data_IF_614146768773
#
_entry.id   IF_614146768773
#
_cell.length_a   1.000
_cell.length_b   1.000
_cell.length_c   1.000
_cell.angle_alpha   90.00
_cell.angle_beta   90.00
_cell.angle_gamma   90.00
#
_symmetry.space_group_name_H-M   'P 1'
#
loop_
_entity.id
_entity.type
_entity.pdbx_description
1 polymer ?
#
# COMPACT_ATOMS: atom_id res chain seq x y z
N UNK A 1 21.63 -33.84 22.59
CA UNK A 1 19.86 -34.04 22.65
C UNK A 1 19.72 -32.56 21.52
N UNK A 2 19.32 -32.34 20.68
CA UNK A 2 19.63 -30.85 20.12
C UNK A 2 18.24 -30.68 20.12
N UNK A 3 17.64 -29.46 20.37
CA UNK A 3 16.46 -28.59 20.58
C UNK A 3 16.21 -28.40 19.49
N UNK A 4 15.64 -29.53 18.46
CA UNK A 4 14.63 -29.47 17.16
C UNK A 4 13.12 -28.57 17.85
N UNK A 5 13.72 -26.92 17.74
CA UNK A 5 12.17 -26.24 17.41
C UNK A 5 11.71 -26.46 16.22
N UNK A 6 10.50 -27.03 16.74
CA UNK A 6 9.34 -27.13 15.47
C UNK A 6 9.33 -26.70 14.14
N UNK A 7 9.90 -26.80 12.87
CA UNK A 7 9.84 -25.68 11.77
C UNK A 7 8.53 -25.03 12.14
N UNK A 8 9.16 -23.40 11.98
CA UNK A 8 7.80 -22.69 11.50
C UNK A 8 6.53 -23.10 10.51
N UNK A 9 5.48 -22.96 10.33
CA UNK A 9 4.54 -23.02 9.70
C UNK A 9 4.68 -22.25 8.26
N UNK A 10 4.55 -22.88 7.71
CA UNK A 10 4.81 -22.37 6.42
C UNK A 10 3.64 -20.93 6.17
N UNK A 11 3.85 -19.92 5.44
CA UNK A 11 2.57 -18.81 4.90
C UNK A 11 2.29 -19.01 3.23
N UNK A 12 1.12 -19.70 3.37
CA UNK A 12 0.68 -20.06 2.04
C UNK A 12 0.64 -19.11 1.06
N UNK A 13 0.54 -17.46 1.44
CA UNK A 13 0.67 -16.28 0.25
C UNK A 13 1.98 -15.75 0.10
N UNK A 14 3.26 -16.23 1.14
CA UNK A 14 4.36 -16.13 0.88
C UNK A 14 5.04 -16.91 -0.44
N UNK A 15 4.50 -17.71 -0.79
CA UNK A 15 4.86 -19.23 -1.79
C UNK A 15 4.34 -19.04 -2.69
N UNK A 16 5.06 -19.76 -4.24
CA UNK A 16 4.39 -19.50 -5.56
C UNK A 16 4.20 -20.94 -5.14
N UNK A 17 3.33 -21.91 -6.52
CA UNK A 17 3.31 -22.89 -6.35
C UNK A 17 3.79 -24.09 -6.70
N UNK A 18 5.36 -23.88 -7.06
CA UNK A 18 6.51 -24.40 -7.06
C UNK A 18 6.83 -24.56 -5.26
N UNK A 19 7.12 -23.69 -4.60
CA UNK A 19 7.66 -23.63 -3.19
C UNK A 19 6.73 -24.57 -2.27
N UNK A 20 4.97 -24.41 -2.62
CA UNK A 20 4.22 -25.24 -2.07
C UNK A 20 4.26 -26.82 -2.24
N UNK A 21 4.16 -27.02 -3.54
CA UNK A 21 5.01 -28.30 -4.22
C UNK A 21 5.69 -28.87 -3.50
N UNK A 22 7.18 -28.47 -3.48
CA UNK A 22 8.19 -28.70 -2.39
C UNK A 22 8.25 -29.16 -1.19
N UNK A 23 7.00 -28.06 -0.15
CA UNK A 23 6.71 -28.06 0.64
C UNK A 23 6.14 -29.68 0.96
N UNK A 24 5.28 -29.51 0.19
CA UNK A 24 4.14 -30.79 0.42
C UNK A 24 5.17 -32.30 0.26
N UNK A 25 5.71 -32.18 -0.61
CA UNK A 25 6.80 -33.48 -0.80
C UNK A 25 7.49 -33.15 0.69
N UNK A 26 7.92 -32.98 1.45
CA UNK A 26 8.96 -32.74 2.42
C UNK A 26 8.20 -32.94 3.74
N UNK A 27 6.88 -32.81 3.57
CA UNK A 27 5.57 -33.06 4.74
C UNK A 27 5.38 -34.65 4.35
N UNK A 28 5.21 -35.37 3.12
CA UNK A 28 5.27 -36.50 2.86
C UNK A 28 3.95 -36.40 1.97
N UNK A 29 3.65 -35.46 1.43
CA UNK A 29 2.48 -34.94 0.89
C UNK A 29 2.77 -35.19 -0.54
N UNK A 30 1.37 -35.67 -1.69
CA UNK A 30 1.98 -35.49 -3.34
C UNK A 30 1.87 -34.00 -3.78
N UNK A 31 2.62 -33.79 -4.35
CA UNK A 31 3.42 -32.17 -5.37
C UNK A 31 2.41 -31.65 -6.07
N UNK A 32 1.19 -33.06 -6.68
CA UNK A 32 -0.36 -32.13 -7.06
C UNK A 32 -1.25 -31.57 -6.04
N UNK A 33 -1.21 -31.64 -4.83
CA UNK A 33 -2.07 -31.14 -3.73
C UNK A 33 -1.99 -29.30 -3.50
N UNK A 34 -0.85 -29.70 -3.86
CA UNK A 34 -0.23 -27.95 -3.65
C UNK A 34 -1.26 -26.94 -4.91
N UNK A 35 -1.30 -27.72 -5.93
CA UNK A 35 -2.42 -27.21 -7.06
C UNK A 35 -3.57 -27.16 -6.64
N UNK A 36 -4.26 -28.17 -6.11
CA UNK A 36 -5.70 -28.23 -4.87
C UNK A 36 -5.94 -27.24 -4.07
N UNK A 37 -4.78 -27.30 -3.29
CA UNK A 37 -4.94 -25.57 -2.20
C UNK A 37 -4.99 -24.72 -2.20
N UNK A 38 -3.68 -24.46 -3.66
CA UNK A 38 -4.02 -23.44 -4.81
C UNK A 38 -4.96 -22.67 -5.28
N UNK A 39 -6.07 -23.30 -5.54
CA UNK A 39 -7.16 -23.24 -6.11
C UNK A 39 -8.55 -23.29 -5.23
N UNK A 40 -8.31 -24.43 -3.82
CA UNK A 40 -9.07 -23.92 -2.84
C UNK A 40 -9.23 -21.90 -2.72
N UNK A 41 -7.79 -21.82 -2.55
CA UNK A 41 -7.63 -20.16 -1.76
C UNK A 41 -7.64 -19.11 -2.56
N UNK A 42 -7.24 -19.54 -3.62
CA UNK A 42 -7.36 -17.89 -4.77
C UNK A 42 -8.69 -18.10 -5.92
N UNK A 43 -9.52 -19.54 -6.16
CA UNK A 43 -10.46 -19.02 -6.88
C UNK A 43 -11.83 -19.46 -6.33
N UNK A 44 -11.77 -20.04 -5.17
CA UNK A 44 -13.07 -20.21 -4.23
C UNK A 44 -12.37 -19.24 -2.89
N UNK A 45 -11.92 -18.75 -2.28
CA UNK A 45 -11.90 -18.29 -1.62
C UNK A 45 -11.88 -18.91 -0.21
N UNK A 46 -11.52 -20.45 0.02
CA UNK A 46 -11.62 -21.33 1.27
C UNK A 46 -10.13 -20.94 1.85
N UNK A 47 -10.80 -21.28 2.89
CA UNK A 47 -8.67 -21.18 4.00
C UNK A 47 -8.90 -22.35 4.92
N UNK A 48 -10.29 -22.62 5.40
CA UNK A 48 -10.46 -23.81 6.19
C UNK A 48 -10.41 -25.11 5.43
N UNK A 49 -9.29 -25.61 5.54
CA UNK A 49 -8.86 -26.87 5.42
C UNK A 49 -9.57 -28.36 5.61
N UNK A 50 -11.00 -27.97 6.42
CA UNK A 50 -11.79 -28.69 6.51
C UNK A 50 -12.86 -28.85 5.29
N UNK A 51 -12.89 -27.40 4.97
CA UNK A 51 -14.09 -27.16 3.96
C UNK A 51 -13.39 -27.95 2.38
N UNK A 52 -11.91 -28.25 2.17
CA UNK A 52 -11.33 -28.27 1.45
C UNK A 52 -11.01 -29.74 0.69
N UNK A 53 -12.98 -30.40 0.41
CA UNK A 53 -13.43 -31.72 0.74
C UNK A 53 -12.43 -32.97 -0.63
N UNK A 54 -12.02 -32.75 -1.54
CA UNK A 54 -11.27 -33.08 -2.38
C UNK A 54 -9.75 -33.28 -1.60
N UNK A 55 -9.40 -32.94 -0.67
CA UNK A 55 -8.38 -33.43 0.44
C UNK A 55 -8.73 -34.61 0.99
N UNK A 56 -8.24 -35.30 1.73
CA UNK A 56 -7.79 -36.89 2.36
C UNK A 56 -7.84 -35.92 3.68
N UNK A 57 -8.24 -36.71 5.07
CA UNK A 57 -8.46 -36.22 6.51
C UNK A 57 -7.09 -36.28 6.93
N UNK A 58 -6.14 -37.29 6.31
CA UNK A 58 -4.96 -37.24 6.52
C UNK A 58 -3.75 -35.83 6.14
N UNK A 59 -4.11 -35.93 5.09
CA UNK A 59 -3.48 -34.04 4.10
C UNK A 59 -4.09 -33.31 5.25
N UNK A 60 -5.12 -32.84 5.20
CA UNK A 60 -5.99 -31.54 5.66
C UNK A 60 -5.30 -31.72 7.20
N UNK A 61 -5.09 -32.54 8.00
CA UNK A 61 -4.18 -33.13 9.26
C UNK A 61 -2.49 -32.47 9.16
N UNK A 62 -1.62 -32.80 8.11
CA UNK A 62 -0.47 -32.68 8.12
C UNK A 62 -0.36 -30.90 7.39
N UNK A 63 -1.71 -30.35 6.99
CA UNK A 63 -1.85 -28.59 6.54
C UNK A 63 -2.17 -28.11 7.36
N UNK A 64 -3.10 -28.23 8.55
CA UNK A 64 -3.43 -27.32 9.19
C UNK A 64 -2.21 -27.01 10.72
N UNK A 65 -1.14 -28.38 10.91
CA UNK A 65 -0.26 -27.99 11.65
C UNK A 65 0.97 -27.24 10.77
N UNK A 66 1.06 -27.21 9.50
CA UNK A 66 2.12 -26.54 8.62
C UNK A 66 2.45 -25.96 8.03
N UNK A 67 0.73 -25.22 7.48
CA UNK A 67 0.37 -24.35 6.81
C UNK A 67 -0.54 -22.94 7.25
N UNK A 68 0.26 -21.98 7.07
CA UNK A 68 -0.91 -20.78 7.56
C UNK A 68 -1.44 -20.25 6.31
N UNK A 69 -2.78 -19.90 6.48
CA UNK A 69 -3.39 -19.79 5.27
C UNK A 69 -3.40 -17.91 5.58
N UNK A 70 -3.92 -17.45 7.19
CA UNK A 70 -4.16 -16.40 7.10
C UNK A 70 -3.26 -16.15 8.35
N UNK A 71 -2.30 -15.13 8.35
CA UNK A 71 -1.32 -14.54 9.10
C UNK A 71 -1.40 -13.35 9.66
N UNK A 72 -3.12 -13.20 9.92
CA UNK A 72 -3.34 -12.32 10.66
C UNK A 72 -4.81 -12.24 11.12
N UNK A 73 -5.15 -11.32 12.33
CA UNK A 73 -6.53 -11.13 12.41
C UNK A 73 -7.31 -9.88 11.67
N UNK A 74 -8.67 -10.04 11.48
CA UNK A 74 -9.74 -8.47 10.55
C UNK A 74 -9.91 -8.42 12.46
N UNK A 75 -9.31 -7.16 13.32
CA UNK A 75 -9.84 -6.93 14.55
C UNK A 75 -10.41 -5.77 14.39
N UNK A 76 -10.82 -5.06 13.30
CA UNK A 76 -12.07 -4.55 12.71
C UNK A 76 -12.63 -4.03 11.61
N UNK A 77 -13.69 -4.11 11.25
CA UNK A 77 -14.70 -4.10 10.01
C UNK A 77 -15.31 -2.77 9.75
N UNK A 78 -14.92 -1.93 8.91
CA UNK A 78 -15.93 -0.76 9.02
C UNK A 78 -16.63 -0.72 7.63
N UNK A 79 -17.78 -0.22 7.89
CA UNK A 79 -18.33 0.27 6.02
C UNK A 79 -18.89 2.00 6.61
N UNK A 80 -18.46 2.57 5.16
CA UNK A 80 -18.77 3.35 4.73
C UNK A 80 -20.34 3.63 3.96
N UNK A 81 -20.97 5.21 4.04
CA UNK A 81 -22.23 4.91 3.52
C UNK A 81 -22.35 5.14 2.39
N UNK A 82 -21.00 5.25 1.54
CA UNK A 82 -20.61 5.57 -0.12
C UNK A 82 -20.32 3.83 -0.05
N UNK A 83 -20.35 3.19 0.80
CA UNK A 83 -20.09 1.46 0.65
C UNK A 83 -18.39 1.20 0.67
N UNK A 84 -18.03 2.00 0.68
CA UNK A 84 -16.45 1.91 0.72
C UNK A 84 -16.37 1.23 2.32
N UNK A 85 -15.48 -0.05 2.07
CA UNK A 85 -15.08 -0.79 3.08
C UNK A 85 -13.57 -0.74 4.11
N UNK A 86 -13.39 -0.97 4.82
CA UNK A 86 -12.14 -0.49 5.83
C UNK A 86 -11.73 -1.58 6.19
N UNK A 87 -10.76 -2.50 6.46
CA UNK A 87 -10.06 -3.63 7.24
C UNK A 87 -8.84 -3.04 8.78
N UNK A 88 -8.49 -3.16 9.31
CA UNK A 88 -8.44 -3.16 10.71
C UNK A 88 -7.28 -4.58 10.77
N UNK A 89 -6.46 -4.71 9.83
CA UNK A 89 -5.64 -6.31 10.16
C UNK A 89 -4.05 -6.43 11.61
N UNK A 90 -4.65 -7.20 12.45
CA UNK A 90 -2.99 -7.22 13.45
C UNK A 90 -2.85 -8.47 12.59
N UNK A 91 -1.29 -8.55 12.79
CA UNK A 91 0.03 -9.26 11.88
C UNK A 91 0.37 -10.26 13.32
N UNK A 92 0.17 -11.48 12.51
CA UNK A 92 0.50 -12.11 13.84
C UNK A 92 2.55 -12.53 13.96
N UNK A 93 3.26 -12.85 14.74
CA UNK A 93 4.79 -12.56 14.77
C UNK A 93 5.21 -14.03 14.12
N UNK A 94 5.12 -13.54 12.70
CA UNK A 94 5.86 -14.84 11.74
C UNK A 94 7.38 -14.38 11.57
N UNK A 95 7.93 -15.57 11.23
CA UNK A 95 9.66 -15.54 11.82
C UNK A 95 9.58 -14.43 10.72
N UNK A 96 10.80 -13.59 10.63
CA UNK A 96 11.31 -12.41 10.28
C UNK A 96 12.08 -12.40 9.08
N UNK A 97 12.21 -11.60 7.82
CA UNK A 97 12.00 -11.94 6.35
C UNK A 97 13.51 -12.72 6.45
N UNK A 98 13.70 -13.40 5.46
CA UNK A 98 15.04 -13.99 4.87
C UNK A 98 15.93 -12.61 5.23
N UNK A 99 17.69 -13.29 5.58
CA UNK A 99 18.32 -12.29 5.51
C UNK A 99 18.80 -11.82 3.72
N UNK A 100 18.50 -12.50 2.89
CA UNK A 100 18.27 -12.16 1.32
C UNK A 100 17.63 -10.90 1.27
N UNK A 101 16.29 -11.17 1.63
CA UNK A 101 15.19 -9.98 1.52
C UNK A 101 15.42 -8.40 2.15
N UNK A 102 16.43 -8.62 3.36
CA UNK A 102 17.23 -7.51 4.20
C UNK A 102 18.20 -6.86 3.53
N UNK A 103 18.53 -7.61 2.60
CA UNK A 103 20.23 -7.17 1.84
C UNK A 103 19.34 -6.67 0.64
N UNK A 104 18.31 -6.85 -0.28
CA UNK A 104 17.68 -6.65 -1.26
C UNK A 104 16.87 -5.29 -0.95
N UNK A 105 16.42 -5.18 0.31
CA UNK A 105 15.43 -3.46 0.56
C UNK A 105 16.58 -2.74 0.78
N UNK A 106 18.08 -2.96 1.20
CA UNK A 106 19.15 -2.17 1.52
C UNK A 106 19.03 -1.65 -0.35
N UNK A 107 18.21 0.10 -0.78
CA UNK A 107 18.65 1.04 -1.70
C UNK A 107 20.29 0.90 -1.26
N UNK A 108 20.86 0.60 -2.13
CA UNK A 108 22.38 0.81 -2.10
C UNK A 108 22.58 2.26 -2.33
N UNK A 109 23.33 3.29 -1.49
CA UNK A 109 23.29 4.65 -2.14
C UNK A 109 24.06 4.57 -3.06
N UNK A 110 23.25 4.62 -4.14
CA UNK A 110 23.83 5.71 -5.30
C UNK A 110 24.40 7.25 -4.49
N UNK A 111 26.01 7.43 -5.29
CA UNK A 111 26.68 8.26 -4.42
C UNK A 111 26.08 9.59 -4.35
N UNK A 112 25.00 9.71 -4.79
CA UNK A 112 23.83 10.82 -3.92
C UNK A 112 22.48 10.34 -3.55
N UNK A 113 22.33 9.29 -3.15
CA UNK A 113 21.11 9.44 -2.34
C UNK A 113 21.15 8.49 -0.96
N UNK A 114 20.65 9.40 0.23
CA UNK A 114 21.28 9.49 1.59
C UNK A 114 20.37 8.10 2.03
N UNK A 115 20.43 7.78 2.48
CA UNK A 115 19.69 6.55 3.57
C UNK A 115 18.70 7.10 4.05
N UNK A 116 17.47 6.39 3.54
CA UNK A 116 16.39 6.99 4.68
C UNK A 116 16.67 7.24 6.21
N UNK A 117 16.97 8.30 6.38
CA UNK A 117 17.35 8.53 8.22
C UNK A 117 16.28 8.24 9.02
N UNK A 118 16.77 7.49 10.04
CA UNK A 118 15.89 6.77 11.16
C UNK A 118 15.55 8.06 11.75
N UNK A 119 14.93 8.58 12.04
CA UNK A 119 14.43 9.53 12.37
C UNK A 119 14.12 9.82 13.68
N UNK A 120 15.26 9.95 14.72
CA UNK A 120 14.72 9.74 16.46
C UNK A 120 13.39 10.54 16.33
N UNK A 121 12.72 9.47 17.47
CA UNK A 121 11.19 9.61 17.28
C UNK A 121 10.99 10.79 17.82
N UNK A 122 9.36 11.08 17.11
CA UNK A 122 9.02 12.22 17.40
C UNK A 122 8.34 12.60 18.68
N UNK A 123 8.84 13.71 18.81
CA UNK A 123 7.74 13.66 20.43
C UNK A 123 6.04 13.76 20.29
N UNK A 124 5.11 12.16 21.05
CA UNK A 124 4.21 12.17 20.62
C UNK A 124 3.47 13.15 21.68
N UNK A 125 2.56 13.59 20.85
CA UNK A 125 1.70 14.28 20.96
C UNK A 125 0.59 13.92 22.11
N UNK A 126 -0.09 14.28 23.29
CA UNK A 126 -0.85 13.45 24.41
C UNK A 126 -2.18 13.03 23.33
N UNK A 127 -2.58 12.26 23.84
CA UNK A 127 -3.90 11.76 23.34
C UNK A 127 -4.85 11.75 24.45
N UNK A 128 -5.73 12.88 24.62
CA UNK A 128 -6.83 13.15 25.27
C UNK A 128 -7.38 11.89 25.46
N UNK A 129 -7.70 11.23 26.33
CA UNK A 129 -8.26 10.05 27.01
C UNK A 129 -9.30 9.98 26.93
N UNK A 130 -10.09 9.64 26.20
CA UNK A 130 -11.65 8.91 25.99
C UNK A 130 -11.66 7.63 27.16
N UNK A 131 -12.33 8.08 27.92
CA UNK A 131 -13.07 6.39 29.19
C UNK A 131 -13.58 5.90 28.57
N UNK A 132 -12.70 4.54 27.95
CA UNK A 132 -13.64 3.25 27.85
C UNK A 132 -11.81 2.64 27.45
N UNK A 133 -11.97 1.72 28.02
CA UNK A 133 -11.16 0.37 27.70
C UNK A 133 -11.17 -0.12 26.90
N UNK A 134 -10.91 0.25 25.56
CA UNK A 134 -10.18 -0.66 24.63
C UNK A 134 -8.68 -1.28 24.61
N UNK A 135 -9.20 -2.57 24.64
CA UNK A 135 -7.81 -3.77 24.86
C UNK A 135 -7.01 -3.45 23.84
N UNK A 136 -6.01 -3.12 24.12
CA UNK A 136 -4.85 -2.01 22.99
C UNK A 136 -4.06 -3.44 22.93
N UNK A 137 -4.26 -4.13 21.41
CA UNK A 137 -3.44 -5.14 20.84
C UNK A 137 -1.86 -4.79 20.06
N UNK A 138 -1.28 -5.65 20.77
CA UNK A 138 0.02 -5.05 21.12
C UNK A 138 0.55 -5.58 19.69
N UNK A 139 -0.07 -6.26 18.44
CA UNK A 139 0.38 -6.75 17.60
C UNK A 139 0.47 -5.92 16.34
N UNK A 140 1.53 -5.41 15.56
CA UNK A 140 1.41 -4.81 14.37
C UNK A 140 0.44 -4.68 13.74
N UNK A 141 -0.23 -3.54 13.45
CA UNK A 141 -1.47 -3.39 13.09
C UNK A 141 -1.59 -2.45 11.19
N UNK A 142 -2.39 -2.76 10.13
CA UNK A 142 -2.53 -2.42 8.92
C UNK A 142 -3.89 -2.15 8.52
N UNK A 143 -4.35 -0.98 8.07
CA UNK A 143 -5.41 -1.05 7.47
C UNK A 143 -5.22 -1.08 5.81
N UNK A 144 -6.45 -1.92 5.50
CA UNK A 144 -6.51 -1.45 4.16
C UNK A 144 -7.61 -1.20 3.82
N UNK A 145 -8.35 -1.03 2.47
CA UNK A 145 -9.84 -0.54 2.43
C UNK A 145 -10.01 -1.19 0.51
N UNK A 146 -11.17 -1.75 0.93
CA UNK A 146 -12.27 -1.77 -0.46
C UNK A 146 -12.85 -0.57 -1.17
N UNK A 147 -12.54 0.18 -1.75
CA UNK A 147 -13.28 1.20 -2.70
C UNK A 147 -14.20 0.91 -4.06
N UNK A 148 -15.67 0.81 -4.05
CA UNK A 148 -16.43 0.49 -4.94
C UNK A 148 -16.55 2.09 -5.65
N UNK A 149 -16.63 1.50 -6.83
CA UNK A 149 -16.48 2.49 -8.27
C UNK A 149 -17.92 1.96 -9.16
N UNK A 150 -19.09 2.93 -9.50
CA UNK A 150 -19.65 2.41 -10.44
C UNK A 150 -19.34 2.87 -11.81
N UNK A 151 -18.45 2.71 -12.81
CA UNK A 151 -18.45 3.05 -14.07
C UNK A 151 -19.55 2.91 -15.07
N UNK A 152 -20.33 4.33 -14.57
CA UNK A 152 -21.62 4.47 -15.41
C UNK A 152 -21.61 4.39 -17.25
N UNK A 153 -20.08 4.51 -17.24
CA UNK A 153 -20.40 4.48 -18.92
C UNK A 153 -19.65 3.44 -19.38
N UNK A 154 -19.78 2.21 -18.68
CA UNK A 154 -19.49 0.57 -19.00
C UNK A 154 -20.27 -0.39 -18.23
N UNK A 155 -20.77 -0.19 -17.63
CA UNK A 155 -22.11 -0.71 -16.64
C UNK A 155 -21.01 -2.14 -15.73
N UNK A 156 -19.72 -1.76 -15.57
CA UNK A 156 -19.10 -2.93 -14.97
C UNK A 156 -18.99 -1.95 -13.71
N UNK A 157 -18.93 -2.95 -12.43
CA UNK A 157 -18.74 -2.49 -11.02
C UNK A 157 -16.98 -2.90 -11.25
N UNK A 158 -16.17 -1.68 -10.50
CA UNK A 158 -14.93 -1.53 -10.27
C UNK A 158 -14.80 -1.97 -8.69
N UNK A 159 -14.21 -2.66 -8.34
CA UNK A 159 -13.59 -3.02 -6.31
C UNK A 159 -12.47 -2.67 -6.86
N UNK A 160 -11.67 -1.53 -5.86
CA UNK A 160 -10.38 -1.20 -6.09
C UNK A 160 -9.65 -1.84 -4.04
N UNK A 161 -8.52 -2.76 -4.36
CA UNK A 161 -8.23 -2.70 -3.16
C UNK A 161 -7.46 -1.98 -3.10
N UNK A 162 -7.53 -0.99 -1.65
CA UNK A 162 -6.27 0.08 -1.68
C UNK A 162 -5.59 -0.68 -0.42
N UNK A 163 -4.12 -1.18 -0.84
CA UNK A 163 -3.33 -1.43 0.08
C UNK A 163 -2.29 -1.07 0.55
N UNK A 164 -1.56 -1.46 1.98
CA UNK A 164 -0.40 -1.01 3.11
C UNK A 164 0.83 -2.00 2.00
N UNK A 165 2.00 -1.51 2.68
CA UNK A 165 3.11 -2.22 2.10
C UNK A 165 3.93 -2.16 2.88
N UNK A 166 3.36 -1.30 4.52
CA UNK A 166 4.33 -1.32 5.81
C UNK A 166 3.50 -1.16 6.67
N UNK A 167 4.04 -1.28 8.11
CA UNK A 167 3.33 -0.86 9.10
C UNK A 167 3.80 0.70 9.57
N UNK A 168 2.89 1.42 10.00
CA UNK A 168 3.27 3.08 9.79
C UNK A 168 3.96 3.36 8.15
N UNK A 169 4.99 4.40 8.03
CA UNK A 169 5.87 4.93 7.20
C UNK A 169 7.05 5.86 7.35
N UNK A 170 7.95 5.44 6.78
CA UNK A 170 9.17 6.32 7.04
C UNK A 170 9.68 7.72 6.49
N UNK A 171 8.09 8.13 5.34
CA UNK A 171 8.65 9.03 4.83
C UNK A 171 8.04 10.59 5.55
N UNK A 172 7.56 10.63 6.68
CA UNK A 172 6.67 11.24 7.15
C UNK A 172 5.88 12.60 7.22
N UNK A 173 5.49 12.27 5.65
CA UNK A 173 4.64 13.48 4.96
C UNK A 173 3.61 14.17 6.17
N UNK A 174 3.49 15.67 6.21
CA UNK A 174 3.31 15.95 7.44
C UNK A 174 1.46 15.81 7.27
N UNK A 175 0.96 15.82 6.26
CA UNK A 175 -0.32 15.89 6.09
C UNK A 175 -1.19 14.55 6.00
N UNK A 176 0.02 13.70 6.32
CA UNK A 176 -0.47 11.83 6.39
C UNK A 176 -0.39 11.37 7.66
N UNK A 177 -1.52 10.74 7.94
CA UNK A 177 -2.08 10.10 9.49
C UNK A 177 -0.82 8.72 9.51
N UNK A 178 -0.21 8.11 8.35
CA UNK A 178 0.54 6.85 8.16
C UNK A 178 1.64 7.34 8.71
N UNK A 179 2.10 8.75 8.09
CA UNK A 179 3.79 9.03 9.03
C UNK A 179 3.92 9.59 10.08
N UNK A 180 2.48 9.95 10.98
CA UNK A 180 3.03 10.15 12.57
C UNK A 180 3.43 9.74 13.18
N UNK A 181 3.66 8.15 12.81
CA UNK A 181 4.68 7.11 14.00
C UNK A 181 5.41 6.91 13.56
N UNK A 182 5.90 6.80 12.23
CA UNK A 182 7.45 6.66 11.66
C UNK A 182 7.00 5.30 11.41
N UNK A 183 8.55 4.46 10.63
CA UNK A 183 8.11 3.30 9.64
C UNK A 183 8.35 2.12 11.33
N UNK A 184 7.46 1.27 11.50
CA UNK A 184 7.96 0.14 12.80
C UNK A 184 8.27 -1.39 11.66
N UNK A 185 7.45 -1.17 10.92
CA UNK A 185 8.17 -2.82 10.38
C UNK A 185 7.25 -2.98 8.98
N UNK A 186 8.61 -3.71 7.60
CA UNK A 186 7.78 -3.95 6.42
C UNK A 186 7.23 -4.89 6.83
N UNK A 187 5.83 -4.94 5.27
CA UNK A 187 5.50 -6.32 5.37
C UNK A 187 6.00 -7.14 4.44
N UNK A 188 6.12 -8.09 4.68
CA UNK A 188 6.13 -9.07 3.48
C UNK A 188 5.29 -9.74 2.61
N UNK A 189 5.85 -10.11 1.29
CA UNK A 189 4.99 -10.19 0.19
C UNK A 189 3.67 -10.93 0.37
N UNK A 190 3.54 -11.90 1.32
CA UNK A 190 2.59 -12.50 1.45
C UNK A 190 1.17 -11.99 1.98
N UNK A 191 1.62 -11.05 3.29
CA UNK A 191 0.94 -9.82 4.14
C UNK A 191 0.29 -8.78 3.14
N UNK A 192 0.70 -8.44 2.12
CA UNK A 192 0.51 -7.45 0.84
C UNK A 192 -0.59 -8.25 0.03
N UNK A 193 0.14 -9.16 -0.10
CA UNK A 193 -1.63 -9.91 -1.10
C UNK A 193 -2.23 -10.81 -0.65
N UNK A 194 -2.44 -10.86 0.90
CA UNK A 194 -3.76 -11.22 1.75
C UNK A 194 -4.13 -10.20 2.23
N UNK A 195 -3.75 -9.00 1.73
CA UNK A 195 -5.11 -7.59 2.22
C UNK A 195 -5.97 -7.88 0.65
N UNK A 196 -5.01 -8.20 -0.14
CA UNK A 196 -6.15 -8.22 -1.70
C UNK A 196 -7.18 -9.08 -1.55
N UNK A 197 -6.79 -10.56 -0.96
CA UNK A 197 -7.87 -11.76 -0.80
C UNK A 197 -8.61 -11.43 -0.22
N UNK A 198 -8.17 -10.79 1.43
CA UNK A 198 -9.41 -10.77 2.56
C UNK A 198 -10.29 -9.77 1.70
N UNK A 199 -9.97 -8.40 1.36
CA UNK A 199 -10.48 -7.44 0.99
C UNK A 199 -11.97 -8.21 -0.28
N UNK A 200 -11.38 -8.89 -1.03
CA UNK A 200 -11.98 -9.48 -2.07
C UNK A 200 -13.51 -10.71 -1.43
N UNK A 201 -13.05 -10.82 -0.20
CA UNK A 201 -13.92 -11.21 0.28
C UNK A 201 -15.22 -11.28 1.27
N UNK A 202 -14.92 -9.57 1.45
CA UNK A 202 -15.98 -8.39 2.20
C UNK A 202 -17.28 -8.65 1.76
N UNK A 203 -18.27 -9.22 2.46
CA UNK A 203 -19.67 -9.26 1.87
C UNK A 203 -20.27 -8.31 1.11
N UNK A 204 -20.71 -8.52 -0.20
CA UNK A 204 -21.11 -7.85 -1.07
C UNK A 204 -19.97 -6.96 -2.39
N UNK A 205 -18.60 -7.80 -2.15
CA UNK A 205 -17.55 -7.19 -3.19
C UNK A 205 -17.35 -8.13 -4.12
N UNK A 206 -17.21 -9.03 -3.91
CA UNK A 206 -16.52 -10.19 -4.57
C UNK A 206 -15.35 -10.18 -5.35
N UNK A 207 -15.03 -10.12 -6.70
CA UNK A 207 -13.51 -10.09 -7.07
C UNK A 207 -13.14 -8.60 -7.31
N UNK A 208 -11.92 -8.04 -6.69
CA UNK A 208 -11.10 -7.01 -6.80
C UNK A 208 -10.68 -6.98 -7.75
N UNK A 209 -11.08 -6.05 -8.47
CA UNK A 209 -10.66 -5.45 -10.18
C UNK A 209 -9.73 -4.83 -10.38
N UNK A 210 -8.95 -4.03 -9.43
CA UNK A 210 -7.98 -3.06 -9.35
C UNK A 210 -7.31 -3.52 -8.00
N UNK A 211 -6.08 -3.02 -7.82
CA UNK A 211 -5.33 -3.02 -6.61
C UNK A 211 -4.55 -1.35 -6.66
N UNK A 212 -4.26 -0.45 -5.45
CA UNK A 212 -3.64 0.46 -5.94
C UNK A 212 -2.72 0.53 -4.47
N UNK A 213 -1.64 1.07 -4.22
CA UNK A 213 -0.50 1.14 -2.94
C UNK A 213 -0.45 2.23 -2.83
N UNK A 214 -1.47 2.53 -2.27
CA UNK A 214 -1.59 3.60 -1.84
C UNK A 214 -2.34 3.92 -0.33
N UNK A 215 -2.25 2.79 0.48
CA UNK A 215 -2.25 2.46 2.16
C UNK A 215 -1.30 3.10 2.60
N UNK A 216 -1.14 2.52 4.03
CA UNK A 216 0.29 2.77 5.19
C UNK A 216 1.84 2.60 3.92
N UNK A 217 2.57 3.10 4.44
CA UNK A 217 3.70 2.76 3.77
C UNK A 217 4.14 3.41 2.88
N UNK A 218 5.74 3.45 2.53
CA UNK A 218 6.25 3.96 0.96
C UNK A 218 6.64 2.40 -0.01
N UNK A 219 6.00 2.10 -0.93
CA UNK A 219 5.82 0.60 -1.51
C UNK A 219 7.86 0.39 -2.08
N UNK A 220 7.67 1.52 -2.43
CA UNK A 220 9.28 1.45 -3.15
C UNK A 220 10.56 1.44 -2.21
N UNK A 221 10.77 2.19 -0.56
CA UNK A 221 11.33 1.61 0.08
C UNK A 221 11.19 -0.09 0.92
N UNK A 222 9.98 -0.69 0.18
CA UNK A 222 9.53 -1.98 0.76
C UNK A 222 9.40 -2.34 -0.38
N UNK A 223 10.76 -2.90 -1.41
CA UNK A 223 10.97 -2.43 -3.27
C UNK A 223 10.47 -4.17 -3.31
N UNK A 224 11.71 -5.23 -2.80
CA UNK A 224 11.47 -6.68 -2.57
C UNK A 224 10.64 -7.51 -2.42
N UNK A 225 9.69 -6.85 -1.02
CA UNK A 225 8.08 -7.64 -0.80
C UNK A 225 7.05 -7.13 -1.91
N UNK A 226 7.29 -6.25 -2.41
CA UNK A 226 6.19 -5.35 -3.25
C UNK A 226 6.24 -5.95 -4.71
N UNK A 227 7.63 -6.19 -5.18
CA UNK A 227 8.29 -6.79 -6.44
C UNK A 227 6.94 -8.05 -6.35
N UNK A 228 7.49 -9.24 -5.10
CA UNK A 228 7.23 -10.45 -5.16
C UNK A 228 5.42 -10.39 -4.87
N UNK A 229 4.64 -9.36 -4.29
CA UNK A 229 3.71 -8.85 -4.08
C UNK A 229 3.30 -8.94 -5.36
N UNK A 230 3.39 -8.13 -6.84
CA UNK A 230 2.91 -7.52 -7.63
C UNK A 230 2.75 -9.07 -8.48
N UNK A 231 4.08 -10.21 -8.60
CA UNK A 231 4.06 -11.22 -9.19
C UNK A 231 2.92 -11.96 -9.23
N UNK A 232 2.90 -12.16 -7.92
CA UNK A 232 1.44 -12.99 -6.92
C UNK A 232 0.30 -12.24 -7.22
N UNK A 233 -0.20 -11.60 -7.37
CA UNK A 233 -1.39 -10.80 -7.94
C UNK A 233 -1.48 -10.76 -9.27
N UNK A 234 -0.82 -11.19 -10.37
CA UNK A 234 -1.06 -10.43 -11.37
C UNK A 234 -0.42 -12.08 -11.69
N UNK A 235 -0.22 -12.88 -11.32
CA UNK A 235 -0.29 -14.69 -11.71
C UNK A 235 -1.06 -15.22 -12.04
N UNK A 236 -1.23 -15.69 -13.21
CA UNK A 236 -2.82 -16.74 -13.43
C UNK A 236 -3.06 -17.93 -12.36
N UNK A 237 -2.51 -18.11 -11.51
CA UNK A 237 -1.84 -19.34 -10.45
C UNK A 237 -2.73 -18.61 -8.96
N UNK A 238 -2.39 -16.92 -8.83
CA UNK A 238 -2.80 -16.63 -7.88
C UNK A 238 -4.34 -15.08 -8.21
N UNK A 239 -4.12 -14.21 -7.97
CA UNK A 239 -5.10 -13.34 -7.97
C UNK A 239 -5.99 -12.85 -9.04
N UNK A 240 -4.75 -13.27 -10.69
CA UNK A 240 -5.09 -12.93 -12.01
C UNK A 240 -5.49 -11.33 -12.12
N UNK A 241 -4.95 -10.70 -11.65
CA UNK A 241 -5.45 -8.97 -11.90
C UNK A 241 -4.37 -8.44 -12.95
N UNK A 242 -5.04 -8.29 -14.15
CA UNK A 242 -3.80 -7.59 -14.69
C UNK A 242 -3.19 -6.40 -14.20
N UNK A 243 -1.63 -6.45 -14.49
CA UNK A 243 -0.29 -5.66 -13.95
C UNK A 243 -1.26 -4.21 -14.94
N UNK A 244 -1.98 -3.82 -15.58
CA UNK A 244 -2.48 -2.17 -15.84
C UNK A 244 -3.43 -2.14 -15.28
N UNK A 245 -4.15 -2.77 -14.23
CA UNK A 245 -5.04 -2.60 -13.24
C UNK A 245 -4.35 -2.04 -11.59
N UNK A 246 -3.18 -2.49 -11.32
CA UNK A 246 -2.49 -2.32 -10.65
C UNK A 246 -1.66 -0.52 -10.90
N UNK A 247 -1.52 0.15 -9.72
CA UNK A 247 -0.94 1.30 -8.98
C UNK A 247 0.33 1.10 -8.19
N UNK A 248 1.35 1.41 -8.21
CA UNK A 248 2.20 1.64 -7.65
C UNK A 248 2.49 3.21 -7.28
N UNK A 249 1.79 3.77 -6.14
CA UNK A 249 2.23 5.20 -5.56
C UNK A 249 3.51 5.15 -4.81
N UNK A 250 4.10 6.02 -4.90
CA UNK A 250 5.36 6.25 -4.08
C UNK A 250 6.01 8.25 -3.93
N UNK A 251 5.95 8.34 -3.03
CA UNK A 251 6.76 10.01 -2.72
C UNK A 251 7.84 10.32 -3.85
N UNK A 252 8.37 9.12 -4.12
CA UNK A 252 9.29 9.40 -5.36
C UNK A 252 11.01 9.22 -4.93
N UNK A 253 10.88 8.11 -5.00
CA UNK A 253 12.61 7.33 -4.64
C UNK A 253 12.88 6.93 -6.23
N UNK A 254 14.01 7.79 -6.66
CA UNK A 254 14.27 7.67 -7.78
C UNK A 254 14.63 6.71 -8.21
N UNK A 255 16.02 6.00 -7.43
CA UNK A 255 16.67 4.57 -7.75
C UNK A 255 14.94 3.08 -7.41
N UNK A 256 14.32 3.11 -6.92
CA UNK A 256 13.41 2.57 -6.75
C UNK A 256 12.21 2.42 -7.86
N UNK A 257 11.68 3.28 -8.41
CA UNK A 257 11.20 4.11 -9.45
C UNK A 257 11.97 3.26 -11.36
N UNK A 258 13.70 3.50 -11.08
CA UNK A 258 14.01 2.65 -11.84
C UNK A 258 14.27 1.20 -12.00
N UNK A 259 14.22 0.71 -10.59
CA UNK A 259 14.35 -0.93 -10.44
C UNK A 259 12.59 -1.23 -10.89
N UNK A 260 11.57 -0.34 -10.33
CA UNK A 260 10.09 -0.69 -10.49
C UNK A 260 10.13 -0.84 -12.42
N UNK A 261 10.71 0.13 -13.21
CA UNK A 261 10.71 -0.44 -14.78
C UNK A 261 11.14 -1.67 -15.45
N UNK A 262 12.32 -1.96 -14.29
CA UNK A 262 13.38 -2.86 -15.20
C UNK A 262 12.33 -4.24 -14.55
N UNK A 263 11.04 -4.58 -13.98
CA UNK A 263 10.19 -5.39 -13.83
C UNK A 263 9.56 -5.75 -14.83
N UNK A 264 8.97 -6.89 -15.49
CA UNK A 264 8.79 -7.10 -16.58
C UNK A 264 7.22 -6.90 -16.23
N UNK A 265 6.29 -5.96 -15.52
CA UNK A 265 5.21 -5.75 -15.22
C UNK A 265 4.47 -4.53 -15.34
N UNK A 266 3.79 -4.06 -16.55
CA UNK A 266 3.53 -2.66 -17.16
C UNK A 266 2.52 -2.23 -16.06
N UNK A 267 2.69 -2.23 -14.96
CA UNK A 267 2.03 -1.37 -14.05
C UNK A 267 1.63 0.09 -14.02
N UNK A 268 0.86 0.96 -13.16
CA UNK A 268 0.69 1.74 -13.61
C UNK A 268 1.65 3.02 -12.09
N UNK A 269 2.55 3.63 -12.95
CA UNK A 269 3.61 4.52 -11.41
C UNK A 269 2.71 5.89 -11.35
N UNK A 270 2.37 5.82 -9.83
CA UNK A 270 2.13 7.44 -9.53
C UNK A 270 2.68 8.19 -8.72
N UNK A 271 3.10 9.02 -8.96
CA UNK A 271 3.86 10.06 -8.51
C UNK A 271 3.64 10.84 -7.28
N UNK A 272 3.59 10.51 -5.67
CA UNK A 272 3.14 11.97 -4.63
C UNK A 272 3.75 12.91 -4.67
N UNK A 273 3.47 13.78 -5.62
CA UNK A 273 4.57 15.17 -6.09
C UNK A 273 3.93 16.19 -5.01
N UNK A 274 2.61 16.66 -5.05
CA UNK A 274 1.74 17.26 -3.89
C UNK A 274 2.65 18.71 -3.86
N UNK A 275 2.96 19.04 -4.73
CA UNK A 275 3.89 20.03 -5.06
C UNK A 275 4.28 21.27 -5.74
N UNK A 276 4.25 22.04 -6.44
CA UNK A 276 4.06 22.90 -7.64
C UNK A 276 6.29 22.70 -7.58
N UNK A 277 6.75 23.18 -6.38
CA UNK A 277 8.41 23.54 -6.25
C UNK A 277 8.76 22.55 -5.52
N UNK A 278 9.57 22.74 -5.22
CA UNK A 278 11.07 22.21 -4.34
C UNK A 278 10.72 22.73 -2.84
N UNK A 279 10.16 23.99 -2.61
CA UNK A 279 10.30 25.16 -1.62
C UNK A 279 8.99 24.41 -0.95
N UNK A 280 8.10 24.48 -1.65
CA UNK A 280 6.80 23.82 -0.84
C UNK A 280 6.62 22.82 -0.80
N UNK A 281 7.12 21.78 -1.99
CA UNK A 281 7.61 20.43 -1.57
C UNK A 281 8.17 19.87 0.03
N UNK A 282 9.16 20.62 0.12
CA UNK A 282 9.79 20.24 1.58
C UNK A 282 9.21 20.33 2.75
N UNK A 283 8.42 21.72 2.53
CA UNK A 283 7.10 22.27 3.69
C UNK A 283 6.67 20.82 4.15
N UNK A 284 6.19 20.23 3.19
CA UNK A 284 4.95 19.06 3.27
C UNK A 284 5.25 17.81 3.41
N UNK A 285 6.65 17.33 2.56
CA UNK A 285 7.11 16.32 2.82
C UNK A 285 8.55 16.45 3.24
N UNK A 286 9.10 15.28 4.16
CA UNK A 286 10.52 15.58 4.78
C UNK A 286 11.56 14.94 3.78
N UNK A 287 10.82 14.01 2.98
CA UNK A 287 12.08 13.52 2.12
C UNK A 287 12.32 14.21 0.97
N UNK A 288 11.39 15.57 0.30
CA UNK A 288 12.03 16.33 -0.70
C UNK A 288 13.39 16.80 -0.20
N UNK A 289 13.56 16.90 0.80
CA UNK A 289 15.27 17.52 1.24
C UNK A 289 16.20 16.60 0.47
N UNK A 290 16.20 15.61 0.07
CA UNK A 290 16.54 14.73 -0.21
C UNK A 290 16.34 14.08 -1.86
N UNK A 291 15.30 14.86 -2.65
CA UNK A 291 15.05 14.31 -3.42
C UNK A 291 14.40 15.69 -4.46
N UNK A 292 14.91 16.40 -5.16
CA UNK A 292 14.05 17.04 -6.48
C UNK A 292 13.04 16.95 -6.72
N UNK A 293 12.59 17.26 -7.45
CA UNK A 293 11.11 17.68 -8.08
C UNK A 293 11.62 17.41 -9.78
N UNK A 294 12.78 17.91 -10.25
CA UNK A 294 13.50 17.24 -11.50
C UNK A 294 14.20 15.88 -11.11
N UNK A 295 14.63 15.58 -10.75
CA UNK A 295 15.24 13.90 -10.62
C UNK A 295 14.08 13.30 -10.27
N UNK A 296 12.82 13.48 -9.80
CA UNK A 296 11.54 12.51 -9.72
C UNK A 296 11.04 12.89 -11.39
N UNK A 297 11.26 13.78 -12.64
CA UNK A 297 10.85 14.00 -13.90
C UNK A 297 11.58 12.84 -14.28
N UNK A 298 13.37 13.04 -14.34
CA UNK A 298 14.15 12.14 -14.69
C UNK A 298 13.73 10.74 -14.81
N UNK A 299 13.49 10.48 -13.04
CA UNK A 299 13.07 8.90 -13.19
C UNK A 299 11.92 8.55 -13.57
N UNK A 300 10.63 9.63 -13.81
CA UNK A 300 9.36 9.11 -14.55
C UNK A 300 9.11 9.37 -15.88
N UNK A 301 10.11 10.14 -16.58
CA UNK A 301 10.79 10.09 -18.21
C UNK A 301 11.64 8.23 -18.29
N UNK A 302 12.48 8.00 -18.00
CA UNK A 302 12.91 6.82 -17.53
C UNK A 302 11.97 5.52 -17.37
N UNK A 303 10.87 5.76 -16.60
CA UNK A 303 9.82 4.92 -16.35
C UNK A 303 9.08 4.58 -17.58
N UNK A 304 8.63 6.13 -18.31
CA UNK A 304 8.09 6.03 -19.24
C UNK A 304 8.74 5.31 -20.54
N UNK A 305 9.76 5.56 -20.69
CA UNK A 305 10.56 5.17 -21.85
C UNK A 305 10.41 3.40 -21.84
N UNK A 306 10.95 2.79 -20.83
CA UNK A 306 10.89 1.49 -20.52
C UNK A 306 9.83 0.77 -20.74
N UNK A 307 8.62 1.60 -20.12
CA UNK A 307 7.25 0.37 -19.62
C UNK A 307 6.41 1.31 -21.05
N UNK A 308 6.19 2.14 -21.55
CA UNK A 308 5.36 2.84 -22.43
C UNK A 308 4.04 2.92 -21.40
N UNK A 309 3.92 3.37 -20.20
CA UNK A 309 2.96 3.51 -19.36
C UNK A 309 3.13 5.45 -19.01
N UNK A 310 2.05 5.94 -18.90
CA UNK A 310 1.42 7.07 -18.60
C UNK A 310 1.70 6.97 -17.07
N UNK A 311 2.55 8.60 -16.83
CA UNK A 311 2.77 8.87 -15.01
C UNK A 311 1.46 9.65 -14.60
N UNK A 312 1.33 9.43 -13.27
CA UNK A 312 0.38 9.76 -12.46
C UNK A 312 0.67 10.68 -12.09
N UNK A 313 0.64 12.11 -11.82
CA UNK A 313 1.11 13.05 -10.73
C UNK A 313 0.03 13.48 -9.37
N UNK A 314 0.00 12.95 -8.41
CA UNK A 314 -1.03 12.98 -7.24
C UNK A 314 -0.25 13.89 -6.68
N UNK A 315 -1.39 15.12 -7.10
CA UNK A 315 -1.21 16.44 -6.27
C UNK A 315 -2.84 16.90 -5.12
N UNK A 316 -1.99 16.54 -3.58
CA UNK A 316 -3.24 17.09 -3.18
C UNK A 316 -2.95 18.63 -2.67
N UNK A 317 -4.31 18.98 -2.77
CA UNK A 317 -4.77 20.14 -2.29
C UNK A 317 -4.82 20.53 -1.03
N UNK A 318 -3.82 21.56 -0.09
CA UNK A 318 -3.78 21.94 0.76
C UNK A 318 -4.28 23.62 1.08
N UNK A 319 -5.50 23.56 1.56
CA UNK A 319 -6.01 24.77 1.83
C UNK A 319 -5.08 26.35 2.35
N UNK A 320 -5.00 26.93 1.45
CA UNK A 320 -3.75 28.10 1.89
C UNK A 320 -2.10 27.89 1.42
N UNK A 321 -2.22 26.96 1.25
CA UNK A 321 -0.33 26.18 1.43
C UNK A 321 -0.03 25.91 -0.26
N UNK A 322 -1.05 25.23 -0.93
CA UNK A 322 -0.63 25.06 -2.12
C UNK A 322 -1.34 25.22 -3.39
N UNK A 323 -2.52 25.25 -2.96
CA UNK A 323 -4.00 25.63 -3.89
C UNK A 323 -3.83 27.01 -4.77
N UNK A 324 -3.17 28.12 -4.77
CA UNK A 324 -3.54 29.28 -5.08
C UNK A 324 -2.83 28.92 -6.97
N UNK A 325 -3.35 30.08 -7.28
CA UNK A 325 -3.46 29.72 -9.02
C UNK A 325 -2.20 29.87 -9.29
N UNK A 326 -1.12 30.69 -8.85
CA UNK A 326 0.50 30.19 -9.65
C UNK A 326 0.55 28.88 -9.24
N UNK A 327 0.47 28.30 -7.66
CA UNK A 327 0.97 26.72 -7.80
C UNK A 327 0.22 25.59 -8.83
N UNK A 328 -0.93 26.00 -9.29
CA UNK A 328 -1.24 25.40 -10.82
C UNK A 328 -0.49 25.61 -11.74
N UNK A 329 -0.08 26.86 -12.33
CA UNK A 329 0.83 27.29 -13.48
C UNK A 329 1.97 26.93 -13.43
N UNK A 330 2.62 26.36 -12.23
CA UNK A 330 3.67 26.06 -11.64
C UNK A 330 3.64 24.53 -11.70
N UNK A 331 2.73 23.84 -11.10
CA UNK A 331 2.77 22.19 -11.95
C UNK A 331 2.05 21.73 -13.22
N UNK A 332 1.36 23.17 -14.27
CA UNK A 332 1.49 23.06 -15.11
C UNK A 332 2.69 22.79 -15.74
N UNK A 333 3.77 23.57 -15.53
CA UNK A 333 4.83 23.26 -16.22
C UNK A 333 5.73 22.55 -16.30
N UNK A 334 5.53 21.70 -14.63
CA UNK A 334 6.13 20.46 -13.99
C UNK A 334 5.57 19.02 -15.07
N UNK A 335 3.94 19.36 -15.40
CA UNK A 335 3.34 18.32 -15.64
C UNK A 335 3.75 18.05 -16.92
N UNK A 336 4.12 19.19 -17.65
CA UNK A 336 4.24 19.16 -18.94
C UNK A 336 5.68 18.50 -19.57
N UNK A 337 6.60 18.50 -18.46
CA UNK A 337 7.85 17.49 -18.76
C UNK A 337 7.77 16.08 -18.30
N UNK A 338 6.56 15.73 -18.33
CA UNK A 338 6.57 14.68 -18.66
C UNK A 338 5.24 14.20 -19.61
N UNK A 339 5.24 12.79 -19.99
CA UNK A 339 3.81 12.17 -20.29
C UNK A 339 2.97 11.76 -18.68
N UNK A 340 2.45 12.87 -19.00
CA UNK A 340 1.41 12.49 -17.39
C UNK A 340 -0.24 13.15 -17.41
N UNK A 341 -1.01 12.76 -16.41
CA UNK A 341 -2.17 13.33 -16.45
C UNK A 341 -1.62 13.68 -14.59
N UNK A 342 -2.74 14.53 -14.31
CA UNK A 342 -2.78 14.90 -12.89
C UNK A 342 -3.84 14.78 -12.09
N UNK A 343 -3.96 13.77 -11.29
CA UNK A 343 -4.84 13.36 -9.72
C UNK A 343 -5.03 14.81 -8.69
N UNK A 344 -5.89 15.60 -9.05
CA UNK A 344 -6.30 16.83 -7.90
C UNK A 344 -6.75 15.93 -6.54
N UNK A 345 -6.27 15.88 -5.61
CA UNK A 345 -6.90 15.37 -3.94
C UNK A 345 -7.41 16.31 -3.32
N UNK A 346 -8.13 16.63 -2.79
CA UNK A 346 -8.86 17.21 -1.71
C UNK A 346 -8.25 16.90 -1.08
N UNK A 347 -7.67 17.43 0.13
CA UNK A 347 -7.17 17.14 1.42
C UNK A 347 -8.66 16.07 2.53
N UNK A 348 -8.30 15.54 3.24
CA UNK A 348 -9.20 14.75 3.93
C UNK A 348 -8.24 14.79 5.46
N UNK A 349 -9.24 15.84 6.09
CA UNK A 349 -8.89 16.45 7.67
C UNK A 349 -8.28 14.90 8.70
N UNK A 350 -7.32 15.40 9.24
CA UNK A 350 -6.59 14.10 9.95
C UNK A 350 -6.78 14.92 11.25
N UNK A 351 -7.28 13.97 12.26
CA UNK A 351 -7.17 14.80 13.40
C UNK A 351 -5.91 14.99 14.35
N UNK A 352 -5.86 16.53 14.49
CA UNK A 352 -4.30 16.12 15.02
C UNK A 352 -3.16 17.21 14.03
N UNK A 353 -3.66 17.66 12.75
CA UNK A 353 -2.94 18.09 11.82
C UNK A 353 -3.49 19.18 11.58
N UNK A 354 -2.23 20.30 11.38
CA UNK A 354 -2.69 21.46 10.87
C UNK A 354 -3.11 22.16 9.77
N UNK A 355 -3.40 20.71 8.86
CA UNK A 355 -3.81 21.27 7.09
C UNK A 355 -5.32 21.21 7.05
N UNK A 356 -5.89 22.47 6.41
CA UNK A 356 -6.80 22.45 6.11
C UNK A 356 -7.92 22.50 5.23
N UNK A 357 -9.01 21.57 4.64
CA UNK A 357 -9.36 21.52 3.39
C UNK A 357 -9.93 22.84 2.32
N UNK A 358 -9.19 22.71 0.91
CA UNK A 358 -9.61 23.80 0.58
C UNK A 358 -10.69 23.67 0.07
N UNK A 359 -10.90 24.97 -0.09
CA UNK A 359 -12.75 25.45 -0.67
C UNK A 359 -12.96 24.65 -2.09
N UNK A 360 -14.49 24.81 -2.67
CA UNK A 360 -14.34 24.19 -3.82
C UNK A 360 -14.29 25.13 -4.81
N UNK A 361 -14.37 26.54 -4.89
CA UNK A 361 -13.86 27.37 -5.87
C UNK A 361 -12.68 27.19 -6.16
N UNK A 362 -11.54 27.03 -4.91
CA UNK A 362 -10.41 27.19 -5.40
C UNK A 362 -9.61 26.02 -5.98
N UNK A 363 -10.14 24.87 -5.57
CA UNK A 363 -10.12 23.85 -6.07
C UNK A 363 -10.54 22.99 -8.02
N UNK A 364 -11.74 23.92 -8.42
CA UNK A 364 -12.34 24.38 -9.53
C UNK A 364 -11.34 25.45 -9.95
N UNK A 365 -10.88 26.32 -9.76
CA UNK A 365 -9.82 27.23 -10.06
C UNK A 365 -8.90 26.87 -10.82
N UNK A 366 -8.14 26.02 -9.44
CA UNK A 366 -6.90 25.24 -9.73
C UNK A 366 -7.14 24.43 -10.85
N UNK A 367 -8.44 23.49 -11.01
CA UNK A 367 -8.31 22.24 -12.57
C UNK A 367 -8.19 23.63 -13.75
N UNK A 368 -9.31 24.83 -13.55
CA UNK A 368 -9.23 25.17 -14.89
C UNK A 368 -8.05 25.80 -15.68
N UNK A 369 -7.15 26.19 -14.70
CA UNK A 369 -5.63 26.50 -15.04
C UNK A 369 -5.16 25.84 -15.45
N UNK A 370 -5.07 24.15 -15.00
CA UNK A 370 -4.44 23.19 -15.65
C UNK A 370 -5.24 22.83 -16.92
N UNK A 371 -6.65 22.86 -16.93
CA UNK A 371 -7.50 22.42 -18.39
C UNK A 371 -6.63 23.70 -19.30
N UNK A 372 -6.43 24.73 -18.76
CA UNK A 372 -6.55 25.79 -19.73
C UNK A 372 -4.73 25.68 -20.01
N UNK A 373 -3.76 25.24 -19.54
CA UNK A 373 -2.79 24.91 -20.13
C UNK A 373 -2.37 23.00 -20.52
N UNK A 374 -3.16 23.10 -21.30
CA UNK A 374 -4.05 21.57 -22.12
C UNK A 374 -3.37 20.27 -20.64
N UNK A 375 -3.25 20.52 -19.46
CA UNK A 375 -2.74 19.26 -18.70
C UNK A 375 -3.81 18.38 -18.61
N UNK A 376 -3.67 17.03 -19.06
CA UNK A 376 -5.00 16.15 -18.59
C UNK A 376 -5.14 16.12 -16.95
N UNK A 377 -6.45 16.44 -16.59
CA UNK A 377 -6.49 16.88 -14.97
C UNK A 377 -7.64 16.08 -14.56
N UNK A 378 -7.79 15.59 -13.42
CA UNK A 378 -8.92 14.41 -12.64
C UNK A 378 -9.09 15.40 -11.26
N UNK A 379 -9.94 15.35 -10.95
CA UNK A 379 -10.64 15.77 -9.37
C UNK A 379 -10.84 14.06 -8.97
N UNK A 380 -9.96 13.78 -7.84
CA UNK A 380 -10.36 12.37 -7.26
C UNK A 380 -11.53 12.90 -6.17
N UNK A 381 -12.68 11.85 -6.62
CA UNK A 381 -13.85 12.00 -5.31
C UNK A 381 -13.12 11.08 -3.82
N UNK A 382 -13.37 11.81 -2.59
CA UNK A 382 -13.09 11.32 -1.11
C UNK A 382 -13.67 10.26 -1.21
N UNK A 383 -13.23 9.12 -0.57
CA UNK A 383 -14.61 8.31 -0.36
C UNK A 383 -14.26 7.40 1.02
N UNK A 384 -15.13 6.71 1.89
CA UNK A 384 -14.98 6.47 3.01
C UNK A 384 -14.34 7.50 4.19
N UNK A 385 -14.91 8.94 3.91
CA UNK A 385 -14.07 9.66 4.94
C UNK A 385 -15.36 9.61 6.52
N UNK A 386 -16.27 9.13 6.39
CA UNK A 386 -17.14 8.86 7.70
C UNK A 386 -16.33 7.93 8.77
N UNK A 387 -15.46 7.03 7.87
CA UNK A 387 -15.38 5.95 8.63
C UNK A 387 -13.38 6.03 8.60
N UNK A 388 -12.74 7.12 8.30
CA UNK A 388 -10.79 7.65 7.94
C UNK A 388 -10.71 6.73 7.14
N UNK A 389 -11.52 6.46 5.99
CA UNK A 389 -10.89 5.40 4.92
C UNK A 389 -10.44 6.46 3.61
N UNK A 390 -10.45 7.46 4.16
CA UNK A 390 -9.91 8.27 2.77
C UNK A 390 -8.07 8.44 2.71
N UNK A 391 -7.93 8.74 1.40
CA UNK A 391 -6.03 9.09 1.46
C UNK A 391 -5.96 9.71 2.35
N UNK A 392 -4.76 9.70 3.03
CA UNK A 392 -3.57 10.09 4.39
C UNK A 392 -4.28 10.01 5.30
N UNK A 393 -5.45 9.36 5.94
CA UNK A 393 -5.98 8.93 6.78
C UNK A 393 -5.60 7.84 7.68
N UNK A 394 -5.47 6.55 6.54
CA UNK A 394 -5.28 5.75 7.26
C UNK A 394 -4.13 5.78 8.70
N UNK A 395 -3.87 4.68 9.65
CA UNK A 395 -2.91 5.09 10.65
C UNK A 395 -3.10 3.74 10.90
N UNK A 396 -1.41 3.57 12.10
CA UNK A 396 -1.01 2.29 12.79
C UNK A 396 -2.25 3.10 13.94
N UNK A 397 -2.65 2.66 14.82
CA UNK A 397 -2.97 2.84 16.60
C UNK A 397 -1.87 3.03 17.11
N UNK A 398 -0.97 3.78 17.09
CA UNK A 398 0.45 3.40 17.55
C UNK A 398 0.07 3.59 19.25
N UNK A 399 1.21 2.37 20.00
CA UNK A 399 1.27 1.86 21.13
C UNK A 399 0.81 3.35 22.34
N UNK A 400 0.54 3.98 23.69
CA UNK A 400 1.12 4.65 24.19
C UNK A 400 2.19 4.77 24.38
N UNK A 401 2.68 6.22 24.39
CA UNK A 401 4.22 6.19 24.87
C UNK A 401 4.76 5.09 25.99
N UNK A 402 5.45 4.19 26.04
CA UNK A 402 6.24 3.51 26.96
C UNK A 402 6.38 4.82 28.23
N UNK A 403 5.46 4.54 29.17
CA UNK A 403 6.60 5.71 30.56
C UNK A 403 7.72 4.84 30.60
N UNK A 404 8.87 5.42 30.39
CA UNK A 404 9.83 5.04 30.60
C UNK A 404 10.24 4.98 32.38
N UNK A 405 10.30 3.81 32.69
CA UNK A 405 10.82 3.76 34.81
C UNK A 405 11.98 4.74 34.54
N UNK A 406 12.23 5.42 35.27
CA UNK A 406 13.43 6.10 35.66
C UNK A 406 14.28 4.90 36.59
#
# INVERSE_FOLDING_TARGET
>A
MSDARDPMPLYFFECDPADLADAFVAWGLKAFRAKQVVQWVYERGVWDFDDMTNLSRADRAVLRERLVIESGEAIRHQLATDGTQKLLIAWDDLAAPSSTEAEENRVAPDSTTASIPSQSTPTALPLMGGAGGVDFDPRPQTECVMIPSDSRASGRKRQTACISSQVGCPVGCRFCASGLGGLERNLVAGRIVEQVWRLGRLEGVGRITNVVFMGMGEPLANFAAVAKALRHITADWGLGISARRITVSTVGVPSGIRRLAEIDLPVTLAISLHAPNDEVRRRIIPWAEFVSIDQLIDAGRYYFDKTGREITLEYILLGGVNDRPEHARELARVARKLRSNVNLIRYNEVKGLEFNRPASEDVHRFREILDAANVNVHIRASRGRDIAAACGQLRHESRPPSVATR
#
